data_IF_351134676942
#
_entry.id   IF_351134676942
#
_cell.length_a   1.000
_cell.length_b   1.000
_cell.length_c   1.000
_cell.angle_alpha   90.00
_cell.angle_beta   90.00
_cell.angle_gamma   90.00
#
_symmetry.space_group_name_H-M   'P 1'
#
loop_
_entity.id
_entity.type
_entity.pdbx_description
1 polymer ?
#
# COMPACT_ATOMS: atom_id res chain seq x y z
N UNK A 1 -46.79 -8.89 26.23
CA UNK A 1 -45.84 -9.36 26.52
C UNK A 1 -45.92 -9.36 28.33
N UNK A 2 -46.53 -10.31 28.50
CA UNK A 2 -46.60 -10.82 30.12
C UNK A 2 -45.77 -11.02 30.79
N UNK A 3 -45.32 -10.35 31.80
CA UNK A 3 -44.62 -10.05 32.77
C UNK A 3 -45.13 -10.98 34.18
N UNK A 4 -45.08 -12.41 34.02
CA UNK A 4 -45.13 -13.50 35.38
C UNK A 4 -44.31 -12.84 36.85
N UNK A 5 -44.44 -12.24 37.54
CA UNK A 5 -43.50 -12.29 38.83
C UNK A 5 -43.24 -13.42 39.33
N UNK A 6 -41.38 -13.95 39.05
CA UNK A 6 -41.45 -14.87 39.92
C UNK A 6 -41.82 -15.20 41.22
N UNK A 7 -42.38 -16.30 41.29
CA UNK A 7 -42.69 -16.88 42.33
C UNK A 7 -41.36 -16.71 43.76
N UNK A 8 -41.33 -16.18 44.52
CA UNK A 8 -40.28 -16.51 45.66
C UNK A 8 -40.66 -17.91 46.69
N UNK A 9 -39.86 -18.60 46.39
CA UNK A 9 -40.24 -20.20 47.38
C UNK A 9 -39.50 -19.70 48.40
N UNK A 10 -40.70 -19.20 49.52
CA UNK A 10 -40.40 -19.30 51.06
C UNK A 10 -40.35 -21.09 51.34
N UNK A 11 -38.76 -20.82 51.74
CA UNK A 11 -38.54 -22.09 52.48
C UNK A 11 -38.84 -22.14 53.56
N UNK A 12 -39.18 -23.57 53.77
CA UNK A 12 -40.19 -23.62 55.15
C UNK A 12 -39.46 -23.65 56.42
N UNK A 13 -39.47 -22.56 57.74
CA UNK A 13 -39.17 -22.47 58.83
C UNK A 13 -38.61 -23.71 59.43
N UNK A 14 -39.10 -24.64 59.33
CA UNK A 14 -39.25 -26.20 59.41
C UNK A 14 -38.01 -27.44 58.66
N UNK A 15 -37.30 -26.50 58.22
CA UNK A 15 -36.48 -27.45 57.64
C UNK A 15 -34.94 -26.95 58.48
N UNK A 16 -34.43 -28.32 59.53
CA UNK A 16 -33.44 -28.15 60.18
C UNK A 16 -32.16 -28.33 59.17
N UNK A 17 -31.46 -27.17 59.12
CA UNK A 17 -30.72 -27.32 59.18
C UNK A 17 -29.34 -28.08 59.34
N UNK A 18 -29.40 -29.11 58.87
CA UNK A 18 -28.32 -30.27 59.55
C UNK A 18 -27.50 -30.22 59.20
N UNK A 19 -26.14 -30.23 60.24
CA UNK A 19 -25.08 -29.61 59.34
C UNK A 19 -24.35 -30.90 58.78
N UNK A 20 -23.76 -30.32 57.73
CA UNK A 20 -23.27 -31.64 57.08
C UNK A 20 -22.32 -32.80 57.43
N UNK A 21 -21.95 -32.42 58.69
CA UNK A 21 -21.18 -33.75 59.19
C UNK A 21 -22.60 -34.31 60.37
N UNK A 22 -23.65 -33.96 60.59
CA UNK A 22 -25.02 -34.25 61.12
C UNK A 22 -25.28 -35.78 59.84
N UNK A 23 -25.27 -34.67 59.13
CA UNK A 23 -26.36 -35.62 57.59
C UNK A 23 -25.33 -36.97 57.22
N UNK A 24 -23.62 -37.02 57.88
CA UNK A 24 -23.14 -37.76 57.41
C UNK A 24 -22.78 -38.77 58.72
N UNK A 25 -23.27 -38.38 60.10
CA UNK A 25 -23.39 -39.45 61.19
C UNK A 25 -25.26 -40.56 60.44
N UNK A 26 -25.82 -40.33 60.00
CA UNK A 26 -27.22 -40.53 59.69
C UNK A 26 -27.26 -41.39 58.76
N UNK A 27 -26.32 -41.34 57.55
CA UNK A 27 -26.41 -42.27 56.68
C UNK A 27 -24.98 -42.88 56.23
N UNK A 28 -24.54 -43.77 56.77
CA UNK A 28 -22.94 -43.86 56.44
C UNK A 28 -22.70 -44.93 55.16
N UNK A 29 -23.14 -44.16 54.02
CA UNK A 29 -22.87 -44.58 52.77
C UNK A 29 -21.62 -44.81 52.83
N UNK A 30 -20.40 -46.15 52.81
CA UNK A 30 -19.19 -46.14 52.88
C UNK A 30 -18.47 -45.48 51.59
N UNK A 31 -18.84 -44.42 51.10
CA UNK A 31 -18.56 -44.35 49.78
C UNK A 31 -17.69 -43.00 49.94
N UNK A 32 -17.73 -42.23 50.87
CA UNK A 32 -16.87 -40.80 51.19
C UNK A 32 -15.69 -40.89 52.29
N UNK A 33 -15.02 -40.47 52.34
CA UNK A 33 -13.63 -40.52 53.15
C UNK A 33 -13.63 -38.80 53.61
N UNK A 34 -13.89 -38.18 54.40
CA UNK A 34 -13.32 -36.75 54.85
C UNK A 34 -12.05 -36.78 55.68
N UNK A 35 -11.20 -35.98 54.92
CA UNK A 35 -9.79 -35.34 55.47
C UNK A 35 -9.53 -34.67 55.79
N UNK A 36 -9.24 -34.04 57.12
CA UNK A 36 -9.35 -32.55 57.65
C UNK A 36 -7.88 -32.32 57.80
N UNK A 37 -7.44 -31.45 57.68
CA UNK A 37 -6.49 -30.47 58.29
C UNK A 37 -6.75 -29.39 58.63
N UNK A 38 -6.27 -28.72 59.54
CA UNK A 38 -6.39 -27.21 60.05
C UNK A 38 -6.48 -26.30 58.68
N UNK A 39 -7.51 -25.98 58.88
CA UNK A 39 -8.10 -24.80 58.20
C UNK A 39 -8.38 -25.27 56.04
N UNK A 40 -8.86 -26.87 56.24
CA UNK A 40 -9.00 -27.50 54.79
C UNK A 40 -9.71 -28.95 55.06
N UNK A 41 -10.98 -28.79 54.70
CA UNK A 41 -11.67 -30.02 54.65
C UNK A 41 -11.85 -30.52 53.00
N UNK A 42 -10.95 -31.92 52.81
CA UNK A 42 -11.07 -32.60 51.74
C UNK A 42 -11.90 -33.60 51.73
N UNK A 43 -13.20 -33.48 50.71
CA UNK A 43 -14.08 -35.42 50.73
C UNK A 43 -14.05 -35.77 49.85
N UNK A 44 -13.07 -37.12 50.24
CA UNK A 44 -12.20 -37.76 48.65
C UNK A 44 -13.94 -38.58 49.10
N UNK A 45 -13.77 -39.28 47.39
CA UNK A 45 -14.63 -40.82 47.47
C UNK A 45 -13.59 -41.86 47.48
N UNK A 46 -14.04 -43.09 48.28
CA UNK A 46 -13.07 -44.45 48.39
C UNK A 46 -12.67 -44.41 46.67
N UNK A 47 -11.28 -45.04 46.13
CA UNK A 47 -11.06 -45.47 45.63
C UNK A 47 -11.90 -46.91 44.52
N UNK A 48 -12.31 -46.34 43.48
CA UNK A 48 -13.32 -47.91 42.84
C UNK A 48 -14.47 -47.50 42.80
N UNK A 49 -14.95 -45.93 42.86
CA UNK A 49 -16.45 -45.49 43.42
C UNK A 49 -16.25 -44.96 41.78
N UNK A 50 -17.78 -45.53 40.72
CA UNK A 50 -17.82 -45.62 39.50
C UNK A 50 -17.82 -44.02 39.40
N UNK A 51 -18.70 -43.23 40.25
CA UNK A 51 -18.41 -41.71 40.04
C UNK A 51 -17.23 -41.00 39.91
N UNK A 52 -16.42 -41.52 40.21
CA UNK A 52 -15.14 -40.85 40.80
C UNK A 52 -13.96 -41.39 38.73
N UNK A 53 -14.58 -42.63 38.51
CA UNK A 53 -14.13 -43.61 37.18
C UNK A 53 -14.79 -42.23 36.32
N UNK A 54 -15.91 -42.09 36.23
CA UNK A 54 -16.24 -41.49 35.11
C UNK A 54 -15.69 -39.86 35.63
N UNK A 55 -15.41 -39.08 36.64
CA UNK A 55 -15.09 -37.78 36.72
C UNK A 55 -13.49 -37.88 36.39
N UNK A 56 -12.53 -39.00 36.90
CA UNK A 56 -11.51 -39.39 35.61
C UNK A 56 -11.74 -39.03 34.29
N UNK A 57 -12.34 -39.97 33.78
CA UNK A 57 -12.66 -39.65 32.39
C UNK A 57 -13.15 -38.21 31.88
N UNK A 58 -14.10 -37.97 32.57
CA UNK A 58 -14.39 -36.32 32.09
C UNK A 58 -13.65 -35.33 31.71
N UNK A 59 -12.50 -35.80 33.46
CA UNK A 59 -11.11 -34.64 33.07
C UNK A 59 -10.30 -35.00 31.72
N UNK A 60 -9.99 -36.76 31.94
CA UNK A 60 -9.17 -36.81 30.59
C UNK A 60 -9.70 -35.88 29.30
N UNK A 61 -11.40 -36.07 28.82
CA UNK A 61 -11.68 -35.80 28.12
C UNK A 61 -11.90 -34.04 27.83
N UNK A 62 -11.98 -33.38 28.89
CA UNK A 62 -11.73 -31.85 29.20
C UNK A 62 -10.04 -31.40 28.72
N UNK A 63 -9.02 -32.17 29.19
CA UNK A 63 -8.05 -32.17 29.44
C UNK A 63 -7.72 -32.30 27.74
N UNK A 64 -8.03 -33.18 27.19
CA UNK A 64 -7.68 -33.58 25.67
C UNK A 64 -8.15 -32.61 25.09
N UNK A 65 -9.64 -32.20 25.16
CA UNK A 65 -10.35 -30.67 24.47
C UNK A 65 -10.01 -29.19 24.37
N UNK A 66 -9.05 -29.53 25.31
CA UNK A 66 -8.37 -27.83 25.77
C UNK A 66 -7.02 -28.13 24.94
N UNK A 67 -5.98 -29.26 24.91
CA UNK A 67 -5.27 -29.53 24.15
C UNK A 67 -5.29 -29.17 22.61
N UNK A 68 -6.42 -29.97 22.62
CA UNK A 68 -6.94 -29.86 20.57
C UNK A 68 -7.11 -28.39 20.24
N UNK A 69 -7.72 -27.78 21.06
CA UNK A 69 -8.29 -26.15 20.93
C UNK A 69 -6.99 -25.24 20.88
N UNK A 70 -5.91 -25.63 21.68
CA UNK A 70 -4.47 -25.23 21.72
C UNK A 70 -4.13 -25.14 20.47
N UNK A 71 -3.76 -26.16 20.00
CA UNK A 71 -2.84 -26.96 19.00
C UNK A 71 -3.42 -26.22 17.86
N UNK A 72 -4.95 -26.22 17.03
CA UNK A 72 -5.55 -25.53 16.74
C UNK A 72 -5.35 -23.99 16.47
N UNK A 73 -4.96 -23.87 17.38
CA UNK A 73 -4.92 -22.00 17.30
C UNK A 73 -3.21 -22.00 17.15
N UNK A 74 -2.70 -22.46 17.45
CA UNK A 74 -1.63 -22.77 16.77
C UNK A 74 -1.17 -22.94 15.30
N UNK A 75 -2.06 -23.66 14.97
CA UNK A 75 -1.69 -23.96 13.42
C UNK A 75 -2.28 -22.47 12.63
N UNK A 76 -3.64 -21.95 13.24
CA UNK A 76 -3.72 -20.99 12.47
C UNK A 76 -2.79 -19.28 12.86
N UNK A 77 -2.18 -19.36 14.00
CA UNK A 77 -1.31 -18.61 14.31
C UNK A 77 0.02 -19.12 13.00
N UNK A 78 0.26 -19.73 12.93
CA UNK A 78 1.41 -20.32 11.53
C UNK A 78 0.88 -19.86 10.62
N UNK A 79 -0.13 -20.11 10.09
CA UNK A 79 -1.02 -19.71 9.32
C UNK A 79 -0.70 -18.25 8.84
N UNK A 80 -1.60 -17.62 10.03
CA UNK A 80 -1.75 -16.20 9.90
C UNK A 80 0.16 -15.73 10.02
N UNK A 81 0.53 -15.99 10.65
CA UNK A 81 2.26 -15.99 10.19
C UNK A 81 2.51 -15.36 9.14
N UNK A 82 2.61 -16.61 8.38
CA UNK A 82 3.56 -17.00 7.23
C UNK A 82 2.15 -16.13 6.23
N UNK A 83 0.99 -15.45 6.11
CA UNK A 83 0.17 -14.97 5.46
C UNK A 83 0.92 -13.28 5.27
N UNK A 84 1.39 -12.75 6.84
CA UNK A 84 1.61 -11.48 7.41
C UNK A 84 2.84 -11.44 6.38
N UNK A 85 3.66 -12.50 6.84
CA UNK A 85 5.09 -11.97 5.91
C UNK A 85 5.13 -12.27 4.79
N UNK A 86 4.75 -12.68 4.14
CA UNK A 86 3.93 -12.60 2.35
C UNK A 86 3.29 -11.06 1.99
N UNK A 87 2.59 -10.48 2.75
CA UNK A 87 2.17 -9.29 2.29
C UNK A 87 2.77 -8.30 2.96
N UNK A 88 4.24 -8.23 3.88
CA UNK A 88 4.83 -7.68 3.98
C UNK A 88 5.80 -7.51 2.64
N UNK A 89 6.33 -8.54 2.47
CA UNK A 89 7.41 -8.92 1.00
C UNK A 89 6.53 -8.04 0.10
N UNK A 90 5.63 -8.43 -0.39
CA UNK A 90 4.43 -7.58 -1.41
C UNK A 90 4.56 -5.87 -0.83
N UNK A 91 4.45 -5.35 0.41
CA UNK A 91 4.04 -4.06 0.08
C UNK A 91 5.91 -3.52 0.02
N UNK A 92 6.83 -4.64 0.46
CA UNK A 92 8.20 -4.08 0.25
C UNK A 92 8.66 -3.79 -0.93
N UNK A 93 8.05 -5.04 -2.34
CA UNK A 93 8.13 -4.65 -3.47
C UNK A 93 7.51 -3.73 -4.12
N UNK A 94 6.02 -3.17 -3.45
CA UNK A 94 5.37 -2.25 -4.11
C UNK A 94 5.98 -1.05 -3.50
N UNK A 95 6.69 -0.62 -2.45
CA UNK A 95 7.84 0.26 -2.07
C UNK A 95 8.59 0.19 -3.10
N UNK A 96 9.18 -0.52 -3.62
CA UNK A 96 10.87 -0.22 -4.66
C UNK A 96 10.41 0.18 -5.92
N UNK A 97 8.84 -0.34 -6.74
CA UNK A 97 8.26 -0.34 -7.54
C UNK A 97 8.40 1.37 -7.45
N UNK A 98 7.50 1.54 -6.95
CA UNK A 98 7.21 3.11 -6.50
C UNK A 98 8.85 3.90 -6.67
N UNK A 99 9.43 4.19 -5.96
CA UNK A 99 10.79 4.41 -5.72
C UNK A 99 11.11 4.70 -6.58
N UNK A 100 11.50 3.45 -7.76
CA UNK A 100 11.97 3.32 -9.36
C UNK A 100 11.12 4.44 -10.14
N UNK A 101 9.89 4.52 -9.69
CA UNK A 101 8.96 5.57 -11.11
C UNK A 101 9.54 6.77 -10.30
N UNK A 102 9.40 7.25 -8.92
CA UNK A 102 10.23 8.48 -8.44
C UNK A 102 11.48 8.92 -9.31
N UNK A 103 12.59 7.66 -8.79
CA UNK A 103 13.56 8.48 -9.53
C UNK A 103 13.64 8.20 -11.29
N UNK A 104 12.84 7.91 -12.06
CA UNK A 104 11.97 8.41 -13.66
C UNK A 104 11.68 9.79 -13.31
N UNK A 105 10.25 10.09 -12.80
CA UNK A 105 10.31 11.22 -13.01
C UNK A 105 10.95 11.99 -12.28
N UNK A 106 12.33 12.49 -11.53
CA UNK A 106 13.48 13.18 -11.50
C UNK A 106 14.25 13.40 -12.49
N UNK A 107 14.49 12.12 -13.50
CA UNK A 107 15.36 12.08 -14.60
C UNK A 107 14.12 12.76 -15.55
N UNK A 108 13.38 12.94 -15.23
CA UNK A 108 12.37 13.44 -16.81
C UNK A 108 11.91 15.14 -16.24
N UNK A 109 12.17 15.68 -15.04
CA UNK A 109 12.29 16.87 -14.35
C UNK A 109 13.22 17.48 -14.94
N UNK A 110 14.63 16.92 -14.83
CA UNK A 110 16.16 17.38 -15.59
C UNK A 110 15.86 17.41 -16.86
N UNK A 111 15.47 17.01 -17.51
CA UNK A 111 15.24 16.61 -18.98
C UNK A 111 14.10 18.19 -19.79
N UNK A 112 13.36 18.06 -19.32
CA UNK A 112 12.26 18.82 -18.87
C UNK A 112 13.11 20.71 -19.12
N UNK A 113 13.80 20.63 -17.56
CA UNK A 113 14.59 21.52 -17.37
C UNK A 113 15.26 22.12 -18.69
N UNK A 114 16.65 21.07 -18.92
CA UNK A 114 17.32 21.09 -19.87
C UNK A 114 17.07 21.89 -21.02
N UNK A 115 15.29 21.32 -21.54
CA UNK A 115 15.02 22.03 -22.66
C UNK A 115 14.41 23.22 -22.80
N UNK A 116 13.65 23.54 -21.14
CA UNK A 116 13.53 24.77 -20.63
C UNK A 116 14.64 26.12 -21.21
N UNK A 117 16.44 25.55 -20.75
CA UNK A 117 17.04 26.21 -21.01
C UNK A 117 17.36 26.18 -22.17
N UNK A 118 17.66 25.29 -23.00
CA UNK A 118 17.83 25.62 -24.99
C UNK A 118 16.96 26.44 -25.25
N UNK A 119 15.05 26.15 -24.74
CA UNK A 119 14.38 27.12 -25.44
C UNK A 119 14.84 28.93 -25.15
N UNK A 120 14.84 28.72 -23.86
CA UNK A 120 15.41 29.96 -23.61
C UNK A 120 16.42 31.04 -24.23
N UNK A 121 17.51 30.17 -24.54
CA UNK A 121 18.84 30.00 -25.38
C UNK A 121 18.79 30.60 -26.71
N UNK A 122 17.78 29.99 -27.40
CA UNK A 122 17.53 30.21 -28.63
C UNK A 122 16.67 31.51 -28.76
N UNK A 123 15.39 31.69 -28.02
CA UNK A 123 14.49 32.89 -27.62
C UNK A 123 15.14 33.90 -27.82
N UNK A 124 16.67 33.88 -26.82
CA UNK A 124 17.88 35.65 -27.00
C UNK A 124 18.75 35.32 -28.57
N UNK A 125 18.59 33.93 -28.77
CA UNK A 125 19.77 34.34 -30.42
C UNK A 125 18.57 35.11 -31.68
N UNK A 126 17.41 34.75 -31.46
CA UNK A 126 16.16 34.81 -32.30
C UNK A 126 15.90 36.42 -31.90
N UNK A 127 15.81 36.91 -30.30
CA UNK A 127 15.92 38.26 -30.40
C UNK A 127 16.74 39.13 -30.79
N UNK A 128 18.04 38.44 -30.68
CA UNK A 128 19.80 39.27 -30.64
C UNK A 128 19.09 39.49 -32.41
N UNK A 129 19.22 38.43 -33.54
CA UNK A 129 19.14 38.32 -35.02
C UNK A 129 18.19 39.28 -35.09
N UNK A 130 16.69 39.25 -34.82
CA UNK A 130 15.87 40.33 -34.99
C UNK A 130 16.55 42.02 -34.53
N UNK A 131 16.93 42.34 -33.59
CA UNK A 131 17.72 42.97 -33.33
C UNK A 131 18.61 43.73 -34.01
N UNK A 132 19.44 42.65 -34.58
CA UNK A 132 20.62 43.15 -36.15
C UNK A 132 19.83 43.25 -37.27
N UNK A 133 18.42 42.55 -37.18
CA UNK A 133 18.15 43.06 -38.71
C UNK A 133 17.72 44.23 -38.82
N UNK A 134 17.20 44.71 -37.53
CA UNK A 134 16.39 46.57 -37.54
C UNK A 134 17.96 47.41 -37.78
N UNK A 135 18.83 46.89 -37.53
CA UNK A 135 20.42 47.74 -37.45
C UNK A 135 20.53 47.61 -39.11
N UNK A 136 20.30 46.63 -39.73
CA UNK A 136 20.61 46.75 -41.27
C UNK A 136 19.95 47.79 -41.90
N UNK A 137 20.49 47.96 -42.88
CA UNK A 137 20.06 49.25 -43.50
C UNK A 137 18.63 48.65 -44.38
N UNK A 138 18.11 49.64 -44.57
CA UNK A 138 16.13 49.62 -44.89
C UNK A 138 16.76 49.19 -46.44
N UNK A 139 15.91 47.83 -46.35
CA UNK A 139 15.67 47.84 -48.34
C UNK A 139 15.95 48.88 -49.39
N UNK A 140 15.21 50.41 -48.81
CA UNK A 140 14.86 51.13 -49.35
C UNK A 140 16.36 51.80 -49.69
N UNK A 141 17.32 51.84 -48.39
CA UNK A 141 18.25 52.50 -48.25
C UNK A 141 19.38 51.24 -49.60
N UNK A 142 19.25 50.20 -49.12
CA UNK A 142 20.06 48.96 -50.37
C UNK A 142 20.00 49.49 -51.67
N UNK A 143 18.57 49.79 -52.15
CA UNK A 143 17.84 50.15 -53.59
C UNK A 143 18.55 51.59 -54.04
N UNK A 144 18.56 52.39 -52.83
CA UNK A 144 19.32 53.61 -53.26
C UNK A 144 20.72 53.28 -53.90
N UNK A 145 21.29 52.70 -53.17
CA UNK A 145 23.08 52.52 -53.08
C UNK A 145 22.88 51.29 -54.31
N UNK A 146 21.93 50.54 -54.52
CA UNK A 146 22.24 49.70 -55.99
C UNK A 146 22.18 50.50 -57.22
N UNK A 147 21.36 51.61 -57.10
CA UNK A 147 21.39 52.55 -58.27
C UNK A 147 22.50 53.48 -58.40
N UNK A 148 23.05 53.89 -57.20
CA UNK A 148 24.31 54.43 -57.32
C UNK A 148 25.30 54.08 -57.52
N UNK A 149 25.35 52.44 -57.37
CA UNK A 149 26.12 52.13 -57.68
C UNK A 149 26.53 51.33 -59.52
N UNK A 150 24.96 51.22 -59.98
CA UNK A 150 24.86 50.63 -61.37
C UNK A 150 25.33 52.24 -62.36
N UNK A 151 25.03 53.69 -61.66
CA UNK A 151 25.54 54.86 -62.46
C UNK A 151 27.11 54.78 -62.49
N UNK A 152 27.58 54.38 -61.73
CA UNK A 152 29.47 53.78 -61.49
C UNK A 152 30.08 53.48 -62.42
N UNK A 153 29.14 52.09 -62.59
CA UNK A 153 29.64 51.04 -63.32
C UNK A 153 29.71 51.45 -65.22
N UNK A 154 27.97 51.81 -65.28
CA UNK A 154 28.12 52.71 -66.26
C UNK A 154 29.09 54.03 -66.82
N UNK A 155 29.41 54.12 -65.83
CA UNK A 155 30.83 55.47 -66.22
C UNK A 155 31.98 54.86 -66.61
N UNK A 156 32.26 53.48 -66.33
CA UNK A 156 33.31 52.82 -66.85
C UNK A 156 33.37 52.64 -68.60
N UNK A 157 34.21 53.64 -69.00
CA UNK A 157 34.39 53.74 -70.70
C UNK A 157 34.84 51.87 -71.22
N UNK A 158 33.45 51.67 -71.89
CA UNK A 158 34.16 50.19 -72.52
C UNK A 158 35.56 50.59 -73.06
N UNK A 159 36.40 49.58 -72.63
CA UNK A 159 38.02 50.14 -72.40
C UNK A 159 37.85 49.05 -74.09
N UNK A 160 38.21 49.69 -75.17
CA UNK A 160 38.54 49.11 -76.80
C UNK A 160 39.53 48.78 -76.85
N UNK A 161 39.94 47.80 -75.41
CA UNK A 161 41.26 46.68 -75.58
C UNK A 161 41.36 45.68 -76.54
N UNK A 162 42.29 46.13 -77.27
CA UNK A 162 42.10 45.47 -78.55
C UNK A 162 42.63 43.79 -77.89
N UNK A 163 41.99 42.89 -78.40
CA UNK A 163 42.02 41.62 -78.01
C UNK A 163 43.27 40.68 -78.24
N UNK A 164 44.50 40.75 -77.37
CA UNK A 164 45.23 39.91 -77.26
C UNK A 164 44.57 38.41 -77.29
N UNK A 165 44.89 37.48 -78.40
CA UNK A 165 44.49 36.53 -78.53
C UNK A 165 45.44 35.62 -77.73
N UNK A 166 46.14 35.94 -76.92
CA UNK A 166 46.97 34.87 -76.07
C UNK A 166 46.81 33.79 -75.40
N UNK A 167 46.29 32.89 -75.49
CA UNK A 167 46.04 31.28 -75.04
C UNK A 167 46.14 31.52 -73.42
N UNK A 168 44.78 31.70 -72.90
CA UNK A 168 44.29 31.19 -71.42
C UNK A 168 43.79 29.59 -71.71
N UNK A 169 44.60 28.69 -71.87
CA UNK A 169 44.58 27.55 -71.90
C UNK A 169 44.76 26.93 -70.47
N UNK A 170 44.79 27.28 -69.42
CA UNK A 170 45.09 27.40 -68.25
C UNK A 170 43.97 27.03 -66.67
N UNK A 171 42.47 27.37 -66.72
CA UNK A 171 41.58 27.73 -66.63
C UNK A 171 41.11 26.18 -65.57
N UNK A 172 42.22 26.42 -63.91
CA UNK A 172 41.98 24.70 -63.07
C UNK A 172 40.50 24.26 -63.73
N UNK A 173 39.70 23.43 -64.21
CA UNK A 173 38.46 22.97 -63.52
C UNK A 173 38.34 22.38 -63.17
N UNK A 174 37.93 22.98 -62.04
CA UNK A 174 37.21 22.62 -60.06
C UNK A 174 36.69 21.52 -60.71
N UNK A 175 36.94 20.32 -60.16
CA UNK A 175 36.04 19.26 -60.14
C UNK A 175 34.90 19.63 -59.42
N UNK A 176 33.83 19.27 -60.40
CA UNK A 176 32.20 19.75 -59.75
C UNK A 176 31.80 18.22 -59.11
N UNK A 177 32.74 17.85 -58.01
CA UNK A 177 32.38 16.61 -56.99
C UNK A 177 31.82 17.37 -55.89
N UNK A 178 30.53 17.87 -56.61
CA UNK A 178 29.35 18.10 -55.24
C UNK A 178 28.99 16.77 -54.63
N UNK A 179 29.18 16.35 -53.35
CA UNK A 179 28.77 15.35 -52.41
C UNK A 179 27.34 15.23 -52.67
N UNK A 180 26.78 14.64 -53.75
CA UNK A 180 25.37 14.26 -53.25
C UNK A 180 25.01 12.82 -52.04
N UNK A 181 25.96 13.36 -51.17
CA UNK A 181 25.25 12.54 -49.81
C UNK A 181 24.02 13.28 -48.92
N UNK A 182 22.61 13.18 -50.34
CA UNK A 182 21.77 13.05 -49.31
C UNK A 182 21.31 12.22 -48.61
N UNK A 183 21.51 12.37 -47.27
CA UNK A 183 21.08 10.92 -46.72
C UNK A 183 19.56 10.24 -46.55
N UNK A 184 19.14 9.17 -47.62
CA UNK A 184 18.33 8.69 -47.83
C UNK A 184 17.81 8.09 -46.57
N UNK A 185 17.63 8.64 -45.41
CA UNK A 185 16.61 7.95 -44.25
C UNK A 185 15.55 7.83 -45.21
N UNK A 186 14.82 6.22 -45.44
CA UNK A 186 13.48 6.39 -45.58
C UNK A 186 12.92 6.55 -44.46
N UNK A 187 11.80 7.11 -44.53
CA UNK A 187 10.56 7.47 -43.28
C UNK A 187 10.89 6.02 -42.83
N UNK A 188 10.96 5.63 -41.25
CA UNK A 188 10.87 4.95 -41.08
C UNK A 188 9.22 5.50 -40.80
N UNK A 189 8.71 4.47 -41.11
CA UNK A 189 7.09 4.22 -41.04
C UNK A 189 7.07 2.97 -40.02
N UNK A 190 6.93 4.30 -39.03
CA UNK A 190 6.48 3.70 -37.75
C UNK A 190 5.15 2.56 -38.16
N UNK A 191 5.03 1.03 -38.44
CA UNK A 191 4.19 0.61 -38.76
C UNK A 191 3.52 0.97 -37.47
N UNK A 192 2.50 1.46 -36.81
CA UNK A 192 1.53 1.09 -35.72
C UNK A 192 1.53 -0.10 -35.93
N UNK A 193 1.68 -0.99 -34.57
CA UNK A 193 1.35 -2.46 -34.47
C UNK A 193 -0.52 -1.93 -34.51
N UNK A 194 -1.10 -2.62 -35.38
CA UNK A 194 -2.48 -3.11 -35.60
C UNK A 194 -2.63 -3.52 -34.23
N UNK A 195 -2.80 -2.81 -33.34
CA UNK A 195 -3.56 -3.48 -31.97
C UNK A 195 -4.43 -4.63 -32.53
N UNK A 196 -4.27 -5.64 -32.46
CA UNK A 196 -4.87 -6.64 -32.74
C UNK A 196 -5.66 -6.66 -31.51
N UNK A 197 -6.93 -6.59 -31.61
CA UNK A 197 -8.30 -6.22 -30.82
C UNK A 197 -8.20 -7.91 -30.77
N UNK A 198 -7.52 -8.65 -29.70
CA UNK A 198 -7.67 -10.08 -29.47
C UNK A 198 -9.51 -9.76 -28.56
N UNK A 199 -10.53 -9.75 -29.56
CA UNK A 199 -11.67 -10.36 -29.07
C UNK A 199 -11.89 -11.18 -28.31
N UNK A 200 -11.42 -11.10 -27.02
CA UNK A 200 -11.57 -11.88 -26.10
C UNK A 200 -12.77 -12.16 -26.47
N UNK A 201 -12.84 -13.78 -27.05
CA UNK A 201 -14.35 -14.57 -26.42
C UNK A 201 -13.88 -14.89 -24.92
N UNK A 202 -14.43 -13.98 -24.46
CA UNK A 202 -15.09 -14.08 -22.92
C UNK A 202 -15.82 -15.04 -22.98
N UNK A 203 -15.96 -16.27 -22.79
CA UNK A 203 -16.41 -17.80 -22.05
C UNK A 203 -16.99 -16.57 -20.72
N UNK A 204 -17.88 -16.50 -21.01
CA UNK A 204 -19.05 -16.58 -19.93
C UNK A 204 -18.89 -17.46 -19.26
N UNK A 205 -17.67 -16.89 -17.93
CA UNK A 205 -17.90 -17.93 -16.60
C UNK A 205 -18.89 -17.00 -16.36
N UNK A 206 -20.09 -17.76 -16.71
CA UNK A 206 -21.47 -17.38 -15.21
C UNK A 206 -20.65 -16.55 -13.84
N UNK A 207 -20.85 -15.38 -13.84
CA UNK A 207 -20.32 -14.95 -12.69
C UNK A 207 -21.68 -15.13 -11.50
N UNK A 208 -20.75 -16.37 -10.82
CA UNK A 208 -21.53 -17.00 -9.57
C UNK A 208 -21.43 -15.62 -8.83
N UNK A 209 -23.00 -15.10 -9.39
CA UNK A 209 -23.08 -13.72 -8.44
C UNK A 209 -22.41 -13.53 -7.56
N UNK A 210 -21.59 -12.51 -7.32
CA UNK A 210 -21.22 -11.80 -5.88
C UNK A 210 -22.89 -11.25 -5.30
N UNK A 211 -23.16 -12.41 -3.96
CA UNK A 211 -24.47 -12.08 -4.05
C UNK A 211 -24.50 -10.34 -4.01
N UNK A 212 -25.01 -9.21 -4.51
CA UNK A 212 -25.43 -8.09 -4.24
C UNK A 212 -25.22 -7.74 -2.79
N UNK A 213 -24.79 -7.08 -2.36
CA UNK A 213 -24.20 -6.78 -0.76
C UNK A 213 -25.61 -6.38 -0.59
N UNK A 214 -26.73 -6.73 -0.43
CA UNK A 214 -28.08 -6.42 -0.18
C UNK A 214 -27.62 -5.89 0.88
N UNK A 215 -27.68 -4.80 1.62
CA UNK A 215 -28.12 -3.80 2.53
C UNK A 215 -28.63 -5.20 3.81
N UNK A 216 -28.19 -5.75 4.71
CA UNK A 216 -28.37 -6.11 5.89
C UNK A 216 -29.30 -4.73 6.30
N UNK A 217 -30.46 -5.22 6.37
CA UNK A 217 -31.25 -4.74 7.20
C UNK A 217 -31.66 -5.35 8.01
N UNK A 218 -30.51 -5.16 9.03
CA UNK A 218 -30.26 -5.83 10.68
C UNK A 218 -31.53 -5.59 10.78
N UNK A 219 -32.49 -6.31 11.68
CA UNK A 219 -33.70 -6.23 12.34
C UNK A 219 -33.98 -4.97 13.42
N UNK A 220 -34.02 -3.71 13.18
CA UNK A 220 -34.10 -2.93 14.11
C UNK A 220 -34.73 -2.99 15.60
N UNK A 221 -34.17 -4.05 16.28
CA UNK A 221 -35.14 -4.11 17.46
C UNK A 221 -33.57 -4.83 18.55
N UNK A 222 -32.40 -4.46 18.65
CA UNK A 222 -31.63 -4.73 19.75
C UNK A 222 -31.73 -3.46 20.55
N UNK A 223 -33.13 -4.06 21.70
CA UNK A 223 -32.83 -2.91 22.76
C UNK A 223 -31.33 -2.73 23.49
N UNK A 224 -30.98 -1.36 22.95
CA UNK A 224 -29.64 -1.26 23.78
C UNK A 224 -30.05 -1.33 24.84
N UNK A 225 -29.81 -1.95 25.86
CA UNK A 225 -29.52 -2.10 27.48
C UNK A 225 -28.30 -1.13 27.95
N UNK A 226 -28.89 0.16 27.85
CA UNK A 226 -27.99 0.85 28.78
C UNK A 226 -28.14 0.57 29.91
N UNK A 227 -27.19 0.02 30.41
CA UNK A 227 -26.96 -0.16 31.90
C UNK A 227 -26.36 1.00 31.84
N UNK A 228 -26.37 1.84 33.25
CA UNK A 228 -25.65 2.67 33.83
C UNK A 228 -24.53 2.17 34.07
N UNK A 229 -23.21 3.12 33.39
CA UNK A 229 -21.90 1.86 33.62
C UNK A 229 -21.56 2.02 35.71
N UNK A 230 -21.35 1.22 36.15
CA UNK A 230 -21.42 1.27 37.66
C UNK A 230 -20.88 2.18 38.22
N UNK A 231 -21.17 2.84 38.96
CA UNK A 231 -20.63 3.65 40.13
C UNK A 231 -19.57 3.18 40.41
N UNK A 232 -18.13 3.89 39.78
CA UNK A 232 -16.84 3.62 40.40
C UNK A 232 -17.01 3.54 41.84
N UNK A 233 -16.51 2.51 42.25
CA UNK A 233 -16.64 1.48 43.55
C UNK A 233 -14.99 2.69 43.64
N UNK A 234 -15.38 3.29 44.85
CA UNK A 234 -14.42 4.14 45.58
C UNK A 234 -13.75 3.15 46.16
N UNK A 235 -12.84 2.49 45.77
CA UNK A 235 -12.05 0.86 46.68
C UNK A 235 -10.77 1.72 46.94
N UNK A 236 -10.79 2.33 48.17
CA UNK A 236 -9.32 2.33 48.63
C UNK A 236 -8.36 1.58 47.85
N UNK A 237 -7.61 2.50 47.70
CA UNK A 237 -6.28 1.75 46.81
C UNK A 237 -5.45 1.41 48.01
N UNK A 238 -5.09 -0.06 48.48
CA UNK A 238 -3.95 -0.26 49.50
C UNK A 238 -2.55 -0.01 49.51
N UNK A 239 -2.68 0.97 50.46
CA UNK A 239 -0.82 1.25 50.63
C UNK A 239 0.23 0.81 49.53
N UNK A 240 0.93 1.44 48.78
CA UNK A 240 2.07 0.30 48.61
C UNK A 240 2.31 -0.08 49.68
N UNK A 241 3.62 -0.93 50.17
CA UNK A 241 3.62 -1.39 51.21
C UNK A 241 5.16 -1.20 50.82
N UNK A 242 6.45 -0.93 50.85
CA UNK A 242 7.91 -0.93 50.76
C UNK A 242 8.34 -0.04 49.56
N UNK A 243 8.92 0.59 49.74
CA UNK A 243 10.53 1.16 49.25
C UNK A 243 11.93 -0.40 48.76
N UNK A 244 11.43 -0.63 48.05
CA UNK A 244 12.96 -1.38 47.42
C UNK A 244 13.95 -0.53 47.24
N UNK A 245 15.10 -0.42 47.79
CA UNK A 245 16.24 -0.04 47.64
C UNK A 245 17.12 -0.59 46.65
N UNK A 246 17.43 0.16 45.53
CA UNK A 246 17.92 -0.93 44.45
C UNK A 246 18.98 -0.11 44.95
N UNK A 247 19.75 -1.89 45.11
CA UNK A 247 21.19 -1.40 45.47
C UNK A 247 21.75 -1.51 44.49
N UNK A 248 23.15 -0.62 44.31
CA UNK A 248 23.71 -0.20 43.16
C UNK A 248 25.18 -0.74 43.24
N UNK A 249 24.90 -1.80 42.01
CA UNK A 249 26.24 -2.51 41.68
C UNK A 249 27.42 -1.51 40.99
N UNK A 250 28.98 -1.37 41.81
CA UNK A 250 29.86 -0.72 41.19
C UNK A 250 30.65 -2.10 41.02
#
# INVERSE_FOLDING_TARGET
MDNEPNAHMQVDPSTTTLSAIQAFKTDPSTKWVIESAPGFVAIKHKMGCPICDAFASCCMVAKSQVSRKLLLSMEDYNILKESVKSALMKAEECRAKMAELYDKLDSQRVTIQNLGDQVQSWEKQLQETKDNLAKLPTSEELILENKHLKKELDFIPASDGEDNDEDLADLPTLPEEIPQDIPSCPPTRLACPASKTTHNDSKVICEAGIPAIGGYRLPMKQKRIIADPPTSITGLLPKPLGKLRAERWD
#
